data_IF_223909815033
#
_entry.id   IF_223909815033
#
_cell.length_a   1.000
_cell.length_b   1.000
_cell.length_c   1.000
_cell.angle_alpha   90.00
_cell.angle_beta   90.00
_cell.angle_gamma   90.00
#
_symmetry.space_group_name_H-M   'P 1'
#
loop_
_entity.id
_entity.type
_entity.pdbx_description
1 polymer ?
#
# COMPACT_ATOMS: atom_id res chain seq x y z
N UNK A 1 24.16 -20.93 -37.98
CA UNK A 1 25.27 -20.35 -37.09
C UNK A 1 24.36 -21.75 -35.87
N UNK A 2 24.44 -22.26 -35.80
CA UNK A 2 24.10 -23.55 -34.69
C UNK A 2 24.20 -23.02 -33.67
N UNK A 3 23.09 -22.92 -32.87
CA UNK A 3 23.09 -23.09 -31.21
C UNK A 3 23.24 -24.49 -30.70
N UNK A 4 24.40 -25.50 -30.28
CA UNK A 4 23.68 -26.67 -30.24
C UNK A 4 24.54 -26.71 -28.92
N UNK A 5 23.17 -27.78 -27.95
CA UNK A 5 23.50 -28.60 -26.76
C UNK A 5 24.14 -27.93 -25.41
N UNK A 6 23.46 -28.05 -24.38
CA UNK A 6 24.37 -27.62 -23.14
C UNK A 6 22.78 -28.63 -22.45
N UNK A 7 23.03 -30.14 -22.20
CA UNK A 7 22.17 -30.91 -21.05
C UNK A 7 22.63 -30.77 -19.91
N UNK A 8 22.03 -30.16 -19.13
CA UNK A 8 21.84 -30.64 -17.68
C UNK A 8 20.76 -31.11 -16.82
N UNK A 9 20.88 -32.53 -16.47
CA UNK A 9 19.68 -32.91 -15.72
C UNK A 9 20.27 -32.58 -14.07
N UNK A 10 19.50 -31.77 -13.67
CA UNK A 10 19.52 -31.49 -11.93
C UNK A 10 18.16 -31.59 -11.34
N UNK A 11 18.36 -33.03 -11.31
CA UNK A 11 17.39 -33.06 -9.91
C UNK A 11 17.13 -32.62 -8.70
N UNK A 12 17.21 -31.49 -7.95
CA UNK A 12 16.91 -30.77 -6.61
C UNK A 12 15.99 -31.19 -5.81
N UNK A 13 15.92 -31.55 -4.64
CA UNK A 13 14.95 -31.34 -4.04
C UNK A 13 13.82 -30.25 -4.02
N UNK A 14 12.31 -30.46 -4.00
CA UNK A 14 11.59 -29.64 -3.92
C UNK A 14 11.08 -29.37 -2.31
N UNK A 15 11.56 -28.08 -1.93
CA UNK A 15 10.78 -27.78 -1.03
C UNK A 15 10.09 -26.22 -1.13
N UNK A 16 9.32 -26.15 -0.76
CA UNK A 16 8.56 -24.94 -0.18
C UNK A 16 7.50 -24.22 -1.39
N UNK A 17 6.71 -25.13 -1.11
CA UNK A 17 5.40 -23.56 -1.71
C UNK A 17 4.90 -23.60 -0.32
N UNK A 18 5.23 -22.48 -0.39
CA UNK A 18 4.47 -20.96 0.67
C UNK A 18 3.30 -20.71 -0.21
N UNK A 19 2.32 -20.17 0.43
CA UNK A 19 1.10 -19.79 -0.14
C UNK A 19 1.78 -18.37 -0.92
N UNK A 20 1.02 -17.91 -2.00
CA UNK A 20 1.81 -17.24 -2.72
C UNK A 20 0.84 -16.00 -2.29
N UNK A 21 1.37 -14.95 -1.98
CA UNK A 21 0.60 -13.27 -1.43
C UNK A 21 0.07 -12.49 -2.84
N UNK A 22 -0.59 -12.86 -2.90
CA UNK A 22 -1.54 -11.34 -3.86
C UNK A 22 -1.05 -10.83 -4.56
N UNK A 23 -1.37 -12.15 -6.20
CA UNK A 23 -2.00 -11.65 -7.34
C UNK A 23 -3.57 -10.87 -6.81
N UNK A 24 -4.11 -10.04 -6.41
CA UNK A 24 -5.36 -9.31 -7.02
C UNK A 24 -5.41 -8.41 -7.48
N UNK A 25 -6.22 -9.10 -8.66
CA UNK A 25 -6.73 -7.77 -9.77
C UNK A 25 -8.06 -7.34 -9.64
N UNK A 26 -7.80 -5.85 -8.91
CA UNK A 26 -9.03 -4.94 -8.84
C UNK A 26 -7.97 -3.20 -8.43
N UNK A 27 -7.82 -2.55 -9.62
CA UNK A 27 -8.23 -1.04 -9.66
C UNK A 27 -7.15 -0.50 -8.82
N UNK A 28 -6.15 0.28 -8.82
CA UNK A 28 -5.30 0.96 -8.31
C UNK A 28 -6.43 2.62 -9.09
N UNK A 29 -7.58 2.81 -7.57
CA UNK A 29 -8.14 4.11 -7.61
C UNK A 29 -6.88 5.18 -7.75
N UNK A 30 -7.70 6.25 -7.73
CA UNK A 30 -7.10 7.50 -8.59
C UNK A 30 -6.37 7.83 -7.18
N UNK A 31 -6.31 7.60 -6.00
CA UNK A 31 -5.03 7.87 -4.71
C UNK A 31 -3.98 7.21 -5.38
N UNK A 32 -3.99 6.33 -5.77
CA UNK A 32 -2.63 5.16 -5.83
C UNK A 32 -2.10 6.00 -7.01
N UNK A 33 -2.37 6.72 -8.39
CA UNK A 33 -2.20 6.72 -9.30
C UNK A 33 -0.94 7.70 -8.74
N UNK A 34 -1.25 8.61 -8.04
CA UNK A 34 -0.20 9.70 -7.32
C UNK A 34 1.22 9.12 -6.65
N UNK A 35 0.73 7.72 -6.05
CA UNK A 35 2.07 7.24 -5.41
C UNK A 35 2.89 6.43 -6.77
N UNK A 36 2.54 6.11 -7.66
CA UNK A 36 2.61 5.40 -8.86
C UNK A 36 4.23 5.88 -9.73
N UNK A 37 4.16 7.69 -9.25
CA UNK A 37 4.81 8.47 -9.83
C UNK A 37 6.83 7.95 -9.74
N UNK A 38 6.78 7.48 -8.19
CA UNK A 38 7.84 6.97 -7.83
C UNK A 38 8.41 5.49 -8.99
N UNK A 39 7.11 4.73 -8.67
CA UNK A 39 7.99 3.30 -9.54
C UNK A 39 7.67 3.66 -10.94
N UNK A 40 7.21 4.58 -11.51
CA UNK A 40 7.41 5.53 -13.16
C UNK A 40 8.83 5.48 -13.28
N UNK A 41 9.10 6.59 -12.63
CA UNK A 41 10.70 7.24 -12.57
C UNK A 41 11.55 5.71 -12.37
N UNK A 42 11.54 5.64 -11.71
CA UNK A 42 12.54 3.88 -11.75
C UNK A 42 12.47 2.86 -12.64
N UNK A 43 11.05 2.93 -13.52
CA UNK A 43 11.12 1.78 -14.61
C UNK A 43 10.60 0.63 -13.86
N UNK A 44 10.27 0.38 -12.75
CA UNK A 44 9.32 -0.79 -12.43
C UNK A 44 8.02 -1.21 -12.77
N UNK A 45 7.12 -0.26 -13.34
CA UNK A 45 5.74 -0.34 -13.34
C UNK A 45 5.97 -1.34 -14.61
N UNK A 46 5.29 -2.10 -14.87
CA UNK A 46 4.81 -3.06 -16.14
C UNK A 46 3.52 -2.52 -16.92
N UNK A 47 4.02 -2.94 -18.10
CA UNK A 47 3.67 -1.62 -19.24
C UNK A 47 2.16 -1.42 -19.53
N UNK A 48 1.31 -2.12 -19.21
CA UNK A 48 -0.12 -1.74 -18.44
C UNK A 48 0.05 -0.86 -17.88
N UNK A 49 0.30 -1.03 -16.74
CA UNK A 49 0.32 0.21 -15.54
C UNK A 49 0.86 1.57 -15.87
N UNK A 50 2.24 1.37 -16.88
CA UNK A 50 2.86 2.61 -17.32
C UNK A 50 1.67 3.47 -18.04
N UNK A 51 1.03 2.63 -18.90
CA UNK A 51 0.39 3.23 -20.18
C UNK A 51 -0.94 4.19 -19.23
N UNK A 52 -1.49 3.29 -18.29
CA UNK A 52 -2.46 3.79 -17.12
C UNK A 52 -2.04 5.20 -16.40
N UNK A 53 -1.01 5.54 -16.19
CA UNK A 53 -0.35 6.16 -15.46
C UNK A 53 0.09 7.52 -16.37
N UNK A 54 0.83 6.89 -17.36
CA UNK A 54 0.62 8.32 -19.09
C UNK A 54 -0.72 8.93 -18.70
N UNK A 55 -1.78 8.44 -18.90
CA UNK A 55 -3.17 8.92 -19.18
C UNK A 55 -3.27 9.43 -18.01
N UNK A 56 -2.90 9.59 -16.83
CA UNK A 56 -3.18 10.28 -15.87
C UNK A 56 -2.15 11.54 -15.86
N UNK A 57 -0.86 11.15 -16.44
CA UNK A 57 0.14 12.10 -16.10
C UNK A 57 -0.35 13.43 -17.40
N UNK A 58 -0.71 13.05 -18.46
CA UNK A 58 -1.26 14.27 -19.09
C UNK A 58 -2.59 15.14 -18.54
N UNK A 59 -3.35 14.64 -17.72
CA UNK A 59 -4.15 15.77 -16.96
C UNK A 59 -3.94 16.04 -15.48
N UNK A 60 -2.75 15.81 -15.02
CA UNK A 60 -2.24 16.02 -13.57
C UNK A 60 -0.34 16.74 -14.00
N UNK A 61 -0.83 18.01 -13.52
CA UNK A 61 0.04 19.12 -13.56
C UNK A 61 1.47 18.61 -11.99
N UNK A 62 0.36 17.95 -10.77
CA UNK A 62 0.85 17.62 -9.70
C UNK A 62 1.81 16.78 -9.73
N UNK A 63 1.56 15.58 -10.55
CA UNK A 63 2.41 14.16 -10.90
C UNK A 63 3.78 14.91 -12.07
N UNK A 64 3.23 15.66 -13.05
CA UNK A 64 4.64 16.23 -13.71
C UNK A 64 5.55 16.79 -13.08
N UNK A 65 5.23 17.61 -12.07
CA UNK A 65 6.53 18.65 -11.26
C UNK A 65 7.22 17.17 -10.41
N UNK A 66 6.26 16.63 -9.93
CA UNK A 66 6.81 15.53 -9.23
C UNK A 66 7.91 14.72 -9.80
N UNK A 67 7.56 14.23 -11.00
CA UNK A 67 8.56 13.39 -11.61
C UNK A 67 9.46 13.98 -12.45
N UNK A 68 9.34 15.32 -12.06
CA UNK A 68 10.86 16.58 -12.88
C UNK A 68 11.70 16.38 -11.56
N UNK A 69 10.91 16.69 -10.10
CA UNK A 69 11.75 16.46 -9.14
C UNK A 69 12.58 15.32 -8.71
N UNK A 70 11.87 13.89 -9.61
CA UNK A 70 12.37 12.67 -9.10
C UNK A 70 13.78 12.45 -10.37
N UNK A 71 13.84 12.87 -11.52
CA UNK A 71 14.57 13.07 -12.76
C UNK A 71 15.59 14.11 -12.72
N UNK A 72 15.44 14.84 -11.63
CA UNK A 72 16.42 15.63 -11.00
C UNK A 72 17.51 14.87 -10.01
N UNK A 73 16.88 13.74 -9.50
CA UNK A 73 17.97 13.02 -8.60
C UNK A 73 17.95 11.50 -9.13
N UNK A 74 17.42 11.29 -10.03
CA UNK A 74 18.53 10.16 -10.70
C UNK A 74 19.38 10.35 -11.12
N UNK A 75 20.47 11.26 -11.78
CA UNK A 75 22.15 11.20 -12.13
C UNK A 75 22.77 10.91 -10.25
N UNK A 76 22.47 11.65 -9.51
CA UNK A 76 22.88 11.54 -8.53
C UNK A 76 23.04 10.39 -8.00
N UNK A 77 21.80 9.80 -7.84
CA UNK A 77 21.60 7.77 -7.83
C UNK A 77 22.25 7.21 -8.44
N UNK A 78 22.56 7.59 -9.67
CA UNK A 78 23.36 6.68 -10.72
C UNK A 78 24.79 6.67 -10.30
N UNK A 79 24.93 8.15 -10.04
CA UNK A 79 26.37 7.91 -9.59
C UNK A 79 26.88 6.90 -8.60
N UNK A 80 25.77 6.99 -7.22
CA UNK A 80 26.16 6.51 -6.33
C UNK A 80 25.77 4.69 -6.43
N UNK A 81 24.79 3.92 -7.35
CA UNK A 81 24.84 3.24 -7.68
C UNK A 81 26.10 2.25 -8.19
N UNK A 82 26.98 3.21 -9.17
CA UNK A 82 28.44 2.68 -9.51
C UNK A 82 29.38 2.83 -8.07
N UNK A 83 29.28 3.44 -7.56
CA UNK A 83 30.17 3.49 -6.25
C UNK A 83 30.77 1.77 -5.52
N UNK A 84 29.46 1.24 -5.57
CA UNK A 84 28.96 -0.52 -5.38
C UNK A 84 28.49 0.04 -3.71
N UNK A 85 27.61 -1.17 -3.74
CA UNK A 85 26.76 -1.61 -2.95
C UNK A 85 27.25 -1.05 -1.00
N UNK A 86 26.54 -0.48 -0.46
CA UNK A 86 26.69 0.10 0.93
C UNK A 86 26.89 -1.39 1.72
N UNK A 87 27.66 -1.39 2.79
CA UNK A 87 28.14 -2.96 3.49
C UNK A 87 26.48 -3.50 3.55
N UNK A 88 26.51 -4.90 3.59
CA UNK A 88 25.36 -5.48 3.39
C UNK A 88 24.82 -5.44 5.06
N UNK A 89 23.44 -4.44 5.68
CA UNK A 89 23.33 -5.03 6.55
C UNK A 89 22.88 -6.06 7.33
N UNK A 90 23.46 -6.68 8.23
CA UNK A 90 23.66 -8.11 8.72
C UNK A 90 21.79 -8.17 8.74
N UNK A 91 21.66 -9.49 8.05
CA UNK A 91 20.21 -9.76 7.76
C UNK A 91 19.36 -10.13 9.24
N UNK A 92 19.73 -10.17 9.94
CA UNK A 92 19.17 -10.23 11.24
C UNK A 92 18.16 -8.59 12.36
N UNK A 93 19.26 -7.34 10.98
CA UNK A 93 18.94 -6.17 11.47
C UNK A 93 17.56 -5.35 10.38
N UNK A 94 17.49 -6.15 9.36
CA UNK A 94 16.74 -6.23 8.13
C UNK A 94 15.53 -6.32 8.82
N UNK A 95 15.59 -7.84 9.01
CA UNK A 95 14.27 -8.83 9.22
C UNK A 95 13.64 -7.93 10.53
N UNK A 96 14.54 -7.32 12.11
CA UNK A 96 13.81 -7.04 13.09
C UNK A 96 13.10 -5.33 12.62
N UNK A 97 13.93 -4.65 11.44
CA UNK A 97 13.38 -3.72 10.90
C UNK A 97 12.02 -3.65 10.03
N UNK A 98 11.72 -5.06 9.17
CA UNK A 98 10.66 -5.31 8.92
C UNK A 98 9.69 -5.81 9.71
N UNK A 99 10.10 -6.18 10.90
CA UNK A 99 9.45 -6.75 11.20
C UNK A 99 8.61 -5.71 12.98
N UNK A 100 9.22 -4.44 12.88
CA UNK A 100 8.68 -3.79 13.67
C UNK A 100 8.00 -2.63 13.18
N UNK A 101 8.67 -2.74 11.54
CA UNK A 101 7.69 -1.85 10.54
C UNK A 101 5.81 -2.55 10.14
N UNK A 102 6.05 -3.76 10.42
CA UNK A 102 5.49 -4.61 9.83
C UNK A 102 4.30 -4.28 11.58
N UNK A 103 4.40 -4.21 12.85
CA UNK A 103 4.12 -4.55 13.88
C UNK A 103 3.38 -2.68 14.15
N UNK A 104 4.07 -1.77 13.91
CA UNK A 104 3.73 -0.26 14.10
C UNK A 104 2.73 -0.54 12.74
N UNK A 105 2.89 -0.96 11.78
CA UNK A 105 1.22 -1.20 10.94
C UNK A 105 0.11 -1.68 11.35
N UNK A 106 0.66 -3.01 11.96
CA UNK A 106 -0.48 -3.68 12.94
C UNK A 106 -1.19 -3.23 14.27
N UNK A 107 -0.19 -2.26 14.86
CA UNK A 107 -0.73 -1.62 16.26
C UNK A 107 -1.88 -0.19 15.68
N UNK A 108 -1.50 0.42 14.88
CA UNK A 108 -2.15 1.38 14.27
C UNK A 108 -3.60 0.87 13.82
N UNK A 109 -3.36 -0.05 13.04
CA UNK A 109 -4.86 -0.40 12.46
C UNK A 109 -5.89 -1.39 13.71
N UNK A 110 -5.05 -1.92 14.37
CA UNK A 110 -5.66 -1.99 15.81
C UNK A 110 -6.59 -1.04 16.96
N UNK A 111 -5.73 -0.01 16.81
CA UNK A 111 -6.29 1.32 17.48
C UNK A 111 -7.36 1.71 16.53
N UNK A 112 -7.03 1.98 15.23
CA UNK A 112 -8.15 2.29 14.33
C UNK A 112 -9.86 1.39 14.33
N UNK A 113 -9.43 0.12 14.46
CA UNK A 113 -10.44 -1.18 14.82
C UNK A 113 -11.23 -0.71 16.31
N UNK A 114 -10.35 -0.31 16.92
CA UNK A 114 -10.75 -0.03 18.25
C UNK A 114 -12.06 1.30 18.35
N UNK A 115 -11.31 2.17 17.61
CA UNK A 115 -11.83 3.39 17.94
C UNK A 115 -13.08 3.40 17.24
N UNK A 116 -13.00 2.88 16.02
CA UNK A 116 -14.31 2.69 14.96
C UNK A 116 -15.59 1.58 15.59
N UNK A 117 -15.07 0.76 16.73
CA UNK A 117 -15.79 -0.47 17.26
C UNK A 117 -16.36 0.65 18.66
N UNK A 118 -15.59 1.68 18.94
CA UNK A 118 -15.73 2.47 19.89
C UNK A 118 -17.47 3.24 19.41
N UNK A 119 -17.12 4.29 18.32
CA UNK A 119 -18.04 4.67 17.54
C UNK A 119 -19.05 4.22 17.38
N UNK A 120 -19.23 2.52 16.62
CA UNK A 120 -20.38 1.98 16.61
C UNK A 120 -21.31 1.63 18.11
N UNK A 121 -20.48 1.43 18.77
CA UNK A 121 -21.00 1.11 20.52
C UNK A 121 -21.80 2.69 20.73
N UNK A 122 -21.34 3.68 20.87
CA UNK A 122 -22.26 4.72 20.91
C UNK A 122 -23.15 5.19 20.15
N UNK A 123 -23.60 5.03 18.60
CA UNK A 123 -24.54 5.76 17.92
C UNK A 123 -25.64 3.99 17.99
N UNK A 124 -25.18 2.79 18.22
CA UNK A 124 -25.69 1.69 18.85
C UNK A 124 -26.93 2.51 20.50
N UNK A 125 -26.04 2.80 21.48
CA UNK A 125 -26.50 2.69 22.84
C UNK A 125 -27.46 4.47 22.36
N UNK A 126 -26.91 5.19 21.50
CA UNK A 126 -27.18 6.27 21.76
C UNK A 126 -28.45 6.78 21.09
N UNK A 127 -29.09 5.82 20.02
CA UNK A 127 -30.07 5.59 19.17
C UNK A 127 -31.41 5.78 19.62
N UNK A 128 -31.00 4.48 20.45
CA UNK A 128 -32.50 4.37 21.27
C UNK A 128 -32.58 5.21 22.15
N UNK A 129 -31.98 5.48 23.11
CA UNK A 129 -32.12 6.33 23.87
C UNK A 129 -32.72 7.90 23.61
N UNK A 130 -32.24 8.35 22.10
CA UNK A 130 -33.03 9.69 21.75
C UNK A 130 -33.94 9.20 20.96
N UNK A 131 -34.69 8.00 20.69
CA UNK A 131 -35.87 8.34 20.55
C UNK A 131 -36.42 7.78 21.51
N UNK A 132 -36.32 6.65 22.28
CA UNK A 132 -36.91 6.60 23.46
C UNK A 132 -37.35 7.78 24.61
N UNK A 133 -36.10 8.65 24.20
CA UNK A 133 -36.85 10.38 24.94
C UNK A 133 -37.56 10.93 24.49
N UNK A 134 -37.70 11.09 22.61
CA UNK A 134 -38.73 11.62 22.05
C UNK A 134 -39.93 11.03 22.27
N UNK A 135 -40.03 9.79 21.68
CA UNK A 135 -41.50 9.21 22.53
C UNK A 135 -41.87 9.66 23.98
N UNK A 136 -40.61 9.16 24.76
CA UNK A 136 -41.93 9.88 26.15
C UNK A 136 -42.22 11.25 26.09
N UNK A 137 -41.40 12.47 25.12
CA UNK A 137 -41.93 13.37 25.18
C UNK A 137 -43.68 13.62 24.81
N UNK A 138 -44.29 13.18 23.33
CA UNK A 138 -44.93 12.38 22.91
C UNK A 138 -46.28 12.39 24.03
N UNK A 139 -46.12 11.27 25.02
CA UNK A 139 -46.97 10.95 26.44
C UNK A 139 -47.02 12.19 27.56
N UNK A 140 -46.29 13.22 27.76
CA UNK A 140 -46.07 13.78 28.72
C UNK A 140 -47.20 14.85 28.31
N UNK A 141 -47.34 15.57 27.33
CA UNK A 141 -47.78 16.92 27.01
C UNK A 141 -49.58 17.17 26.56
N UNK A 142 -50.46 16.24 27.56
CA UNK A 142 -51.59 16.39 27.54
C UNK A 142 -52.26 15.91 28.73
N UNK A 143 -52.37 17.17 29.19
CA UNK A 143 -52.80 17.18 30.60
C UNK A 143 -53.14 18.74 30.95
N UNK A 144 -53.92 19.78 30.45
CA UNK A 144 -54.23 21.16 30.67
C UNK A 144 -56.44 20.78 30.65
#
# INVERSE_FOLDING_TARGET
MTWRDGHADGTGPTGDSGPTGGSGPAGHTAHTAHTDVGAYALGVLDSAAAERFEEHLAECDRCAVELESLTGLAPLLAEHAVAGPSPEPSGGLLERLFAQAADERRRARRTQRVWLAMAVCVVVVGGPLALFAVLNADFGGGGG
#
